data_IF_479182248404
#
_entry.id   IF_479182248404
#
_cell.length_a   1.000
_cell.length_b   1.000
_cell.length_c   1.000
_cell.angle_alpha   90.00
_cell.angle_beta   90.00
_cell.angle_gamma   90.00
#
_symmetry.space_group_name_H-M   'P 1'
#
loop_
_entity.id
_entity.type
_entity.pdbx_description
1 polymer ?
#
# COMPACT_ATOMS: atom_id res chain seq x y z
N UNK A 1 76.68 -45.18 4.05
CA UNK A 1 78.21 -44.80 4.35
C UNK A 1 78.95 -44.62 2.76
N UNK A 2 79.22 -45.82 2.49
CA UNK A 2 80.21 -46.02 1.22
C UNK A 2 79.83 -44.90 -0.45
N UNK A 3 78.23 -44.64 -0.42
CA UNK A 3 78.20 -43.90 -1.60
C UNK A 3 78.38 -42.26 -0.51
N UNK A 4 78.31 -42.15 0.34
CA UNK A 4 78.10 -41.00 0.77
C UNK A 4 79.50 -40.02 0.73
N UNK A 5 80.44 -41.12 1.40
CA UNK A 5 81.55 -41.05 1.15
C UNK A 5 83.02 -40.90 -0.41
N UNK A 6 81.56 -41.46 -0.86
CA UNK A 6 82.52 -41.60 -2.77
C UNK A 6 81.86 -40.28 -3.29
N UNK A 7 80.60 -39.87 -3.24
CA UNK A 7 80.27 -39.10 -4.32
C UNK A 7 79.73 -37.45 -3.43
N UNK A 8 80.10 -37.80 -2.02
CA UNK A 8 79.86 -36.36 -1.28
C UNK A 8 78.50 -35.96 -0.97
N UNK A 9 77.36 -37.15 -0.78
CA UNK A 9 76.40 -37.12 -0.77
C UNK A 9 75.69 -37.04 0.63
N UNK A 10 74.60 -36.10 0.81
CA UNK A 10 73.95 -36.52 2.60
C UNK A 10 72.79 -37.59 2.42
N UNK A 11 72.55 -37.70 4.08
CA UNK A 11 71.86 -39.37 3.89
C UNK A 11 70.83 -39.16 3.32
N UNK A 12 69.93 -37.54 3.30
CA UNK A 12 68.88 -37.93 2.17
C UNK A 12 69.16 -38.31 0.86
N UNK A 13 69.85 -37.32 0.32
CA UNK A 13 70.29 -38.03 -0.94
C UNK A 13 70.25 -39.47 -1.82
N UNK A 14 71.37 -39.86 -0.59
CA UNK A 14 71.47 -41.09 -0.53
C UNK A 14 70.13 -42.34 -0.57
N UNK A 15 69.30 -41.99 0.35
CA UNK A 15 68.06 -42.53 0.66
C UNK A 15 67.20 -42.51 -0.38
N UNK A 16 67.31 -41.49 -0.99
CA UNK A 16 66.51 -40.72 -2.27
C UNK A 16 66.92 -41.57 -3.91
N UNK A 17 68.43 -41.79 -3.60
CA UNK A 17 69.21 -42.52 -4.99
C UNK A 17 68.66 -44.25 -5.03
N UNK A 18 68.89 -44.31 -3.20
CA UNK A 18 68.70 -45.79 -3.32
C UNK A 18 67.22 -46.64 -3.06
N UNK A 19 66.19 -45.73 -3.29
CA UNK A 19 64.53 -45.75 -3.36
C UNK A 19 64.26 -45.61 -5.22
N UNK A 20 65.41 -45.30 -6.17
CA UNK A 20 65.22 -45.13 -7.40
C UNK A 20 64.88 -46.45 -7.87
N UNK A 21 63.76 -46.94 -8.75
CA UNK A 21 63.73 -48.00 -9.21
C UNK A 21 64.08 -48.34 -10.37
N UNK A 22 64.52 -49.06 -10.40
CA UNK A 22 66.05 -49.65 -11.77
C UNK A 22 65.43 -49.30 -13.18
N UNK A 23 64.05 -49.27 -13.24
CA UNK A 23 63.91 -49.02 -14.98
C UNK A 23 64.10 -46.92 -15.07
N UNK A 24 64.13 -46.46 -13.96
CA UNK A 24 64.28 -45.16 -14.14
C UNK A 24 65.23 -44.57 -14.64
N UNK A 25 66.58 -45.65 -14.70
CA UNK A 25 67.65 -45.51 -14.91
C UNK A 25 67.98 -45.99 -16.60
N UNK A 26 66.84 -46.41 -17.31
CA UNK A 26 66.89 -46.27 -18.72
C UNK A 26 67.43 -44.96 -19.48
N UNK A 27 67.85 -45.11 -20.90
CA UNK A 27 68.68 -43.65 -21.32
C UNK A 27 67.50 -42.76 -21.46
N UNK A 28 66.43 -43.05 -21.47
CA UNK A 28 65.29 -41.92 -21.90
C UNK A 28 64.92 -41.28 -20.66
N UNK A 29 64.94 -41.83 -19.27
CA UNK A 29 64.62 -41.49 -18.01
C UNK A 29 65.58 -40.40 -17.48
N UNK A 30 67.02 -40.79 -17.85
CA UNK A 30 68.45 -39.90 -17.20
C UNK A 30 68.39 -38.80 -18.39
N UNK A 31 67.34 -38.64 -19.48
CA UNK A 31 67.63 -37.35 -20.18
C UNK A 31 66.50 -36.61 -19.47
N UNK A 32 65.13 -37.14 -19.22
CA UNK A 32 64.19 -36.13 -18.34
C UNK A 32 65.10 -35.86 -16.78
N UNK A 33 65.43 -36.79 -16.26
CA UNK A 33 65.76 -36.07 -15.10
C UNK A 33 67.09 -35.04 -15.24
N UNK A 34 67.73 -35.21 -16.46
CA UNK A 34 68.84 -34.40 -16.86
C UNK A 34 68.10 -33.04 -16.65
N UNK A 35 67.16 -33.10 -17.72
CA UNK A 35 65.78 -31.89 -18.32
C UNK A 35 65.29 -31.46 -16.96
N UNK A 36 65.15 -32.03 -15.94
CA UNK A 36 64.35 -31.58 -14.69
C UNK A 36 65.21 -30.82 -13.66
N UNK A 37 66.76 -31.12 -14.24
CA UNK A 37 67.22 -31.07 -13.22
C UNK A 37 67.95 -29.55 -13.12
N UNK A 38 68.31 -29.45 -14.96
CA UNK A 38 68.40 -27.99 -15.20
C UNK A 38 67.61 -26.91 -14.96
N UNK A 39 66.33 -27.15 -15.44
CA UNK A 39 65.45 -26.42 -14.85
C UNK A 39 65.34 -26.26 -13.57
N UNK A 40 65.42 -27.17 -12.70
CA UNK A 40 65.39 -26.46 -10.95
C UNK A 40 66.63 -25.78 -10.75
N UNK A 41 67.68 -26.14 -11.44
CA UNK A 41 68.83 -25.23 -11.18
C UNK A 41 68.90 -23.91 -11.64
N UNK A 42 67.86 -23.83 -12.95
CA UNK A 42 67.37 -22.20 -13.40
C UNK A 42 67.20 -21.38 -12.73
N UNK A 43 65.85 -22.37 -12.06
CA UNK A 43 64.62 -21.87 -10.97
C UNK A 43 65.84 -21.34 -9.71
N UNK A 44 66.21 -21.89 -9.11
CA UNK A 44 67.01 -21.87 -8.22
C UNK A 44 67.76 -20.35 -8.28
N UNK A 45 68.91 -20.59 -9.20
CA UNK A 45 69.67 -19.57 -9.70
C UNK A 45 68.87 -17.88 -9.93
N UNK A 46 67.27 -18.19 -10.74
CA UNK A 46 66.63 -17.19 -10.51
C UNK A 46 66.44 -16.54 -9.45
N UNK A 47 65.76 -17.38 -8.46
CA UNK A 47 65.49 -17.16 -6.87
C UNK A 47 66.63 -16.34 -6.07
N UNK A 48 68.13 -17.13 -6.11
CA UNK A 48 69.01 -16.76 -5.41
C UNK A 48 69.77 -14.86 -5.84
N UNK A 49 69.36 -15.13 -7.38
CA UNK A 49 69.10 -13.66 -8.19
C UNK A 49 68.35 -12.35 -7.30
N UNK A 50 67.12 -12.85 -7.60
CA UNK A 50 66.12 -12.28 -6.41
C UNK A 50 65.84 -11.93 -5.37
N UNK A 51 66.29 -12.80 -4.00
CA UNK A 51 67.01 -12.63 -2.71
C UNK A 51 68.13 -11.76 -2.92
N UNK A 52 69.42 -11.98 -3.60
CA UNK A 52 70.37 -10.97 -3.48
C UNK A 52 70.18 -9.48 -3.56
N UNK A 53 69.50 -9.22 -4.62
CA UNK A 53 68.87 -7.90 -5.16
C UNK A 53 67.63 -7.14 -4.87
N UNK A 54 67.61 -6.14 -3.72
CA UNK A 54 66.46 -5.42 -3.25
C UNK A 54 65.65 -4.84 -4.89
N UNK A 55 66.57 -4.61 -5.20
CA UNK A 55 65.55 -3.52 -6.34
C UNK A 55 64.55 -5.11 -7.15
N UNK A 56 65.25 -5.97 -7.52
CA UNK A 56 64.60 -7.16 -8.61
C UNK A 56 63.35 -7.63 -7.52
N UNK A 57 63.14 -7.34 -6.09
CA UNK A 57 62.28 -7.85 -5.54
C UNK A 57 61.20 -6.86 -5.25
N UNK A 58 61.52 -5.70 -5.79
CA UNK A 58 60.49 -4.45 -5.58
C UNK A 58 60.28 -4.66 -7.09
N UNK A 59 60.92 -4.79 -8.07
CA UNK A 59 60.75 -5.01 -9.11
C UNK A 59 59.11 -5.96 -9.40
N UNK A 60 59.27 -6.85 -9.13
CA UNK A 60 58.08 -8.18 -8.70
C UNK A 60 56.99 -7.60 -8.00
N UNK A 61 57.34 -6.78 -7.08
CA UNK A 61 55.79 -6.21 -6.25
C UNK A 61 55.07 -5.11 -7.16
N UNK A 62 55.80 -4.29 -7.71
CA UNK A 62 55.53 -3.27 -8.77
C UNK A 62 54.74 -4.06 -10.26
N UNK A 63 55.49 -5.08 -10.50
CA UNK A 63 54.62 -5.89 -11.37
C UNK A 63 53.41 -6.33 -11.31
N UNK A 64 52.80 -6.90 -10.31
CA UNK A 64 51.78 -7.47 -9.39
C UNK A 64 51.27 -6.27 -9.33
N UNK A 65 51.19 -5.49 -8.92
CA UNK A 65 50.44 -4.34 -8.50
C UNK A 65 49.65 -2.98 -9.84
N UNK A 66 50.56 -3.49 -10.79
CA UNK A 66 50.60 -3.05 -11.96
C UNK A 66 49.37 -4.24 -12.56
N UNK A 67 49.99 -5.67 -12.77
CA UNK A 67 48.91 -6.42 -13.07
C UNK A 67 47.17 -5.92 -12.07
N UNK A 68 47.37 -6.36 -11.00
CA UNK A 68 45.82 -5.87 -9.71
C UNK A 68 45.27 -4.32 -10.26
N UNK A 69 46.22 -3.02 -10.77
CA UNK A 69 45.81 -2.03 -11.37
C UNK A 69 45.15 -2.19 -12.62
N UNK A 70 45.41 -2.83 -13.50
CA UNK A 70 44.89 -2.75 -14.89
C UNK A 70 43.75 -3.97 -14.51
N UNK A 71 43.85 -4.76 -14.00
CA UNK A 71 42.76 -5.82 -14.03
C UNK A 71 41.33 -4.56 -12.79
N UNK A 72 41.59 -4.36 -12.23
CA UNK A 72 40.33 -3.63 -11.30
C UNK A 72 40.28 -2.03 -11.21
N UNK A 73 41.30 -1.28 -11.96
CA UNK A 73 41.28 -0.17 -11.46
C UNK A 73 39.80 0.64 -12.10
N UNK A 74 38.84 1.56 -11.77
CA UNK A 74 37.91 2.37 -11.71
C UNK A 74 38.19 3.52 -12.23
N UNK A 75 37.38 4.64 -12.82
CA UNK A 75 37.61 5.45 -13.04
C UNK A 75 37.43 6.09 -11.83
N UNK A 76 38.37 7.73 -11.77
CA UNK A 76 37.67 8.22 -10.09
C UNK A 76 36.44 8.88 -9.85
N UNK A 77 35.39 8.13 -9.26
CA UNK A 77 34.62 9.16 -9.21
C UNK A 77 34.10 10.13 -8.25
N UNK A 78 35.34 10.69 -7.65
CA UNK A 78 35.12 12.34 -6.77
C UNK A 78 36.06 13.10 -7.72
N UNK A 79 35.65 14.34 -7.95
CA UNK A 79 35.40 15.19 -8.93
C UNK A 79 36.02 16.45 -8.15
N UNK A 80 36.87 17.40 -8.75
CA UNK A 80 36.96 18.65 -8.17
C UNK A 80 36.17 19.43 -8.62
N UNK A 81 35.22 20.21 -8.37
CA UNK A 81 34.04 21.42 -8.61
C UNK A 81 34.47 22.24 -7.89
N UNK A 82 34.29 23.43 -8.40
CA UNK A 82 34.72 25.12 -8.16
C UNK A 82 33.67 25.63 -7.43
N UNK A 83 32.41 25.08 -7.32
CA UNK A 83 31.35 25.24 -6.28
C UNK A 83 30.97 24.23 -5.62
N UNK A 84 30.63 24.06 -4.29
CA UNK A 84 30.18 23.38 -3.87
C UNK A 84 28.70 23.22 -4.25
N UNK A 85 28.43 22.20 -4.80
CA UNK A 85 27.23 21.55 -5.39
C UNK A 85 25.99 21.79 -4.41
N UNK A 86 25.01 22.24 -3.58
CA UNK A 86 24.23 22.50 -2.56
C UNK A 86 23.99 21.18 -2.67
N UNK A 87 24.62 20.31 -1.68
CA UNK A 87 24.10 18.68 -1.62
C UNK A 87 22.85 19.13 -1.12
N UNK A 88 21.49 18.86 -1.59
CA UNK A 88 20.21 18.59 -1.44
C UNK A 88 20.42 17.45 -0.66
N UNK A 89 20.62 17.59 0.49
CA UNK A 89 20.62 16.19 1.45
C UNK A 89 18.91 16.00 1.75
N UNK A 90 18.84 14.79 0.69
CA UNK A 90 17.07 13.83 0.42
C UNK A 90 17.04 13.30 1.87
N UNK A 91 16.66 13.32 2.93
CA UNK A 91 16.36 12.57 3.84
C UNK A 91 15.27 11.49 3.34
N UNK A 92 14.28 11.34 2.08
CA UNK A 92 14.28 9.81 1.62
C UNK A 92 14.68 8.75 1.09
N UNK A 93 16.03 9.42 0.71
CA UNK A 93 17.09 8.90 -0.55
C UNK A 93 17.61 7.52 0.83
N UNK A 94 17.18 7.72 2.38
CA UNK A 94 17.74 6.85 3.32
C UNK A 94 17.04 6.21 3.74
N UNK A 95 15.77 6.01 3.53
CA UNK A 95 14.43 5.58 4.76
C UNK A 95 14.55 3.84 3.65
N UNK A 96 14.69 2.96 4.77
CA UNK A 96 14.65 1.48 4.16
C UNK A 96 13.19 1.60 3.64
N UNK A 97 13.03 1.32 2.48
CA UNK A 97 11.85 0.73 1.60
C UNK A 97 11.13 -0.63 1.89
N UNK A 98 10.01 -0.58 3.34
CA UNK A 98 9.92 -1.71 3.66
C UNK A 98 8.11 -1.61 3.46
N UNK A 99 7.25 -2.57 2.79
CA UNK A 99 5.96 -2.67 2.62
C UNK A 99 5.53 -3.21 4.33
N UNK A 100 4.06 -2.28 4.51
CA UNK A 100 3.63 -2.44 5.80
C UNK A 100 2.21 -1.84 5.87
N UNK A 101 1.62 -2.26 7.06
CA UNK A 101 0.41 -2.18 6.75
C UNK A 101 0.45 -0.90 8.14
N UNK A 102 -0.54 -0.08 7.68
CA UNK A 102 -0.58 1.10 8.60
C UNK A 102 -2.11 1.49 9.44
N UNK A 103 -2.44 1.28 10.72
CA UNK A 103 -3.50 0.98 11.19
C UNK A 103 -3.93 2.18 11.86
N UNK A 104 -5.14 2.58 11.40
CA UNK A 104 -5.73 3.53 12.63
C UNK A 104 -7.04 3.46 12.94
N UNK A 105 -6.99 3.61 13.60
CA UNK A 105 -8.46 3.61 15.26
C UNK A 105 -9.04 4.97 15.12
N UNK A 106 -10.82 4.11 15.53
CA UNK A 106 -11.83 5.62 15.26
C UNK A 106 -11.22 6.53 16.91
N UNK A 107 -10.80 5.95 17.58
CA UNK A 107 -10.15 7.16 18.95
C UNK A 107 -8.82 8.14 18.46
N UNK A 108 -8.13 7.77 17.30
CA UNK A 108 -7.20 8.28 17.05
C UNK A 108 -6.07 7.73 17.10
N UNK A 109 -5.59 6.45 17.49
CA UNK A 109 -4.33 6.03 17.03
C UNK A 109 -3.81 5.26 16.22
N UNK A 110 -2.62 5.13 15.90
CA UNK A 110 -1.93 4.94 14.72
C UNK A 110 -0.57 4.41 14.66
N UNK A 111 -0.58 3.01 13.85
CA UNK A 111 0.62 2.45 13.95
C UNK A 111 0.62 1.81 12.44
N UNK A 112 2.24 0.87 13.17
CA UNK A 112 1.83 0.15 11.91
C UNK A 112 2.65 -1.11 11.78
N UNK A 113 2.80 -2.51 11.12
CA UNK A 113 2.87 -3.50 11.35
C UNK A 113 3.03 -4.09 10.24
N UNK A 114 3.62 -5.29 10.33
CA UNK A 114 4.30 -6.14 8.52
C UNK A 114 3.17 -6.84 8.41
N UNK A 115 2.42 -7.19 9.17
CA UNK A 115 1.18 -8.19 8.91
C UNK A 115 0.08 -8.41 10.29
N UNK A 116 -1.16 -8.72 9.57
CA UNK A 116 -2.51 -9.57 10.73
C UNK A 116 -2.78 -10.73 9.50
N UNK A 117 -3.38 -11.19 10.49
CA UNK A 117 -3.99 -12.80 9.91
C UNK A 117 -5.60 -12.27 10.03
N UNK A 118 -6.09 -11.32 10.62
CA UNK A 118 -7.38 -10.67 9.99
C UNK A 118 -7.77 -9.46 10.94
N UNK A 119 -8.66 -8.68 9.92
CA UNK A 119 -8.33 -7.09 10.87
C UNK A 119 -8.75 -7.46 12.46
N UNK A 120 -9.74 -8.87 13.22
CA UNK A 120 -9.89 -8.49 14.06
C UNK A 120 -9.10 -8.79 15.40
N UNK A 121 -8.19 -9.75 14.37
CA UNK A 121 -6.86 -9.47 15.33
C UNK A 121 -5.92 -9.00 16.15
N UNK A 122 -6.13 -7.33 15.25
CA UNK A 122 -5.73 -6.19 15.35
C UNK A 122 -5.89 -5.62 16.82
N UNK A 123 -4.86 -5.60 17.92
CA UNK A 123 -5.41 -5.21 18.83
C UNK A 123 -5.06 -3.73 18.75
N UNK A 124 -6.85 -3.49 19.83
CA UNK A 124 -6.71 -2.16 19.68
C UNK A 124 -7.49 -1.99 21.53
N UNK A 125 -7.28 -0.92 22.13
CA UNK A 125 -8.12 -0.75 23.15
C UNK A 125 -9.55 -1.25 23.57
N UNK A 126 -10.35 -1.61 24.22
CA UNK A 126 -11.74 -2.28 24.13
C UNK A 126 -12.34 -1.18 24.48
N UNK A 127 -12.05 -0.08 24.45
CA UNK A 127 -13.32 0.98 24.07
C UNK A 127 -13.33 1.72 22.34
N UNK A 128 -12.39 1.26 21.94
CA UNK A 128 -11.79 1.49 20.62
C UNK A 128 -11.85 0.55 19.45
N UNK A 129 -11.91 0.81 18.29
CA UNK A 129 -12.15 -0.01 17.27
C UNK A 129 -11.05 0.84 16.18
N UNK A 130 -10.73 -0.61 15.17
CA UNK A 130 -10.27 -0.46 13.84
C UNK A 130 -11.18 0.14 12.96
N UNK A 131 -10.29 1.70 12.33
CA UNK A 131 -11.37 2.41 11.48
C UNK A 131 -10.84 1.88 10.04
N UNK A 132 -9.09 2.54 10.17
CA UNK A 132 -8.13 2.44 8.44
C UNK A 132 -7.23 1.69 8.77
N UNK A 133 -7.51 0.86 7.79
CA UNK A 133 -5.89 -0.28 7.50
C UNK A 133 -5.56 0.09 5.97
N UNK A 134 -4.25 0.88 5.64
CA UNK A 134 -4.48 0.99 4.92
C UNK A 134 -2.90 0.17 4.21
N UNK A 135 -2.57 -0.42 3.37
CA UNK A 135 -1.54 -1.39 2.74
C UNK A 135 -0.57 -0.49 1.85
N UNK A 136 0.65 0.31 2.15
CA UNK A 136 1.44 1.00 1.85
C UNK A 136 2.89 0.53 2.20
N UNK A 137 4.06 1.43 1.88
CA UNK A 137 5.21 1.60 1.94
C UNK A 137 5.93 2.64 2.64
N UNK A 138 7.08 2.52 3.39
CA UNK A 138 7.31 3.40 4.57
C UNK A 138 8.04 4.53 3.94
N UNK A 139 8.27 5.08 2.17
CA UNK A 139 8.45 5.86 1.73
C UNK A 139 7.04 6.79 1.17
N UNK A 140 5.93 6.10 1.67
CA UNK A 140 4.75 7.26 1.46
C UNK A 140 4.16 7.67 2.48
N UNK A 141 3.48 8.33 2.62
CA UNK A 141 2.84 9.51 3.20
C UNK A 141 0.96 8.96 3.81
N UNK A 142 0.36 9.23 4.95
CA UNK A 142 -0.93 8.53 5.14
C UNK A 142 -1.18 10.22 5.73
N UNK A 143 -2.47 10.74 5.31
CA UNK A 143 -3.21 11.62 5.51
C UNK A 143 -4.26 11.63 6.19
N UNK A 144 -4.32 12.13 7.65
CA UNK A 144 -5.69 12.20 8.65
C UNK A 144 -6.59 13.24 8.11
N UNK A 145 -7.85 13.02 7.91
CA UNK A 145 -9.10 14.12 8.02
C UNK A 145 -9.61 14.30 9.12
N UNK A 146 -9.53 15.22 9.17
CA UNK A 146 -10.41 15.64 10.99
C UNK A 146 -11.99 16.12 10.84
N UNK A 147 -13.03 15.59 11.79
CA UNK A 147 -14.14 16.72 11.46
C UNK A 147 -13.86 18.05 11.85
N UNK A 148 -13.51 19.18 11.85
CA UNK A 148 -12.71 20.07 11.45
C UNK A 148 -12.32 20.84 10.73
N UNK A 149 -12.10 19.88 9.58
CA UNK A 149 -11.90 20.43 8.30
C UNK A 149 -10.54 20.33 8.27
N UNK A 150 -9.52 19.59 8.99
CA UNK A 150 -8.00 19.95 9.02
C UNK A 150 -7.65 18.35 8.41
N UNK A 151 -6.45 18.75 7.29
CA UNK A 151 -5.69 17.61 6.97
C UNK A 151 -4.28 17.08 7.39
N UNK A 152 -4.65 16.22 8.31
CA UNK A 152 -2.77 15.74 8.91
C UNK A 152 -1.97 15.11 8.10
N UNK A 153 -0.61 15.02 7.46
CA UNK A 153 -0.17 14.03 6.79
C UNK A 153 1.09 14.36 6.98
N UNK A 154 1.53 12.56 7.61
CA UNK A 154 2.77 12.15 8.15
C UNK A 154 3.45 10.71 7.15
N UNK A 155 4.54 11.01 7.29
CA UNK A 155 4.90 9.55 6.69
C UNK A 155 4.98 8.59 7.27
N UNK A 156 5.01 7.33 6.58
CA UNK A 156 4.55 6.09 7.39
C UNK A 156 6.05 5.27 8.16
N UNK A 157 7.10 5.77 7.54
CA UNK A 157 8.39 5.50 8.44
C UNK A 157 8.71 5.71 9.37
N UNK A 158 7.61 7.43 9.64
CA UNK A 158 7.41 8.07 11.02
C UNK A 158 6.48 7.14 12.52
N UNK A 159 5.73 6.34 11.47
CA UNK A 159 5.07 5.95 12.39
C UNK A 159 5.72 4.98 13.17
N UNK A 160 5.39 4.89 14.83
CA UNK A 160 5.62 3.58 15.42
C UNK A 160 5.40 2.20 15.24
N UNK A 161 6.44 1.21 14.70
CA UNK A 161 6.19 0.03 14.14
C UNK A 161 5.61 -0.60 15.76
N UNK A 162 4.41 -1.53 15.39
CA UNK A 162 4.16 -2.07 16.57
C UNK A 162 2.92 -3.15 16.63
N UNK A 163 2.81 -4.12 17.17
CA UNK A 163 1.47 -4.94 17.17
C UNK A 163 0.92 -4.77 18.29
N UNK A 164 0.88 -3.78 19.42
CA UNK A 164 0.22 -2.96 20.45
C UNK A 164 -0.62 -2.34 19.59
N UNK A 165 -1.24 -1.40 20.97
CA UNK A 165 -1.92 -0.57 20.61
C UNK A 165 -1.91 0.61 19.63
N UNK A 166 -0.12 0.81 19.52
CA UNK A 166 -0.53 1.87 18.69
C UNK A 166 -0.70 3.26 19.42
N UNK A 167 0.18 4.38 18.78
CA UNK A 167 0.33 5.55 19.29
C UNK A 167 -0.58 6.91 19.32
N UNK A 168 -1.40 7.32 20.25
CA UNK A 168 -2.38 8.85 19.82
C UNK A 168 -1.74 9.46 18.99
N UNK A 169 -2.54 10.20 17.80
CA UNK A 169 -1.92 11.03 16.71
C UNK A 169 -1.78 12.19 17.22
N UNK A 170 -2.04 12.94 18.51
CA UNK A 170 -1.24 14.32 19.39
C UNK A 170 -0.04 13.97 20.00
N UNK A 171 0.36 12.69 19.73
CA UNK A 171 1.95 12.88 19.59
C UNK A 171 2.39 13.54 18.45
N UNK A 172 2.03 12.96 17.55
CA UNK A 172 2.28 13.86 16.08
C UNK A 172 1.85 15.23 15.50
N UNK A 173 0.53 15.18 16.06
CA UNK A 173 -0.10 16.87 15.89
C UNK A 173 -0.78 17.02 17.16
N UNK A 174 -1.64 18.39 16.40
CA UNK A 174 -1.71 19.55 17.50
C UNK A 174 -3.22 19.44 17.40
N UNK A 175 -4.03 18.23 17.72
CA UNK A 175 -5.05 17.93 17.69
C UNK A 175 -5.84 19.09 18.56
N UNK A 176 -6.99 19.43 18.37
CA UNK A 176 -7.86 20.17 19.36
C UNK A 176 -8.84 18.98 19.90
N UNK A 177 -9.23 19.47 21.75
CA UNK A 177 -9.67 18.83 22.67
C UNK A 177 -11.47 18.07 21.40
N UNK A 178 -11.09 16.95 21.25
CA UNK A 178 -11.97 16.17 20.84
C UNK A 178 -12.29 16.25 19.33
N UNK A 179 -11.15 16.63 18.67
CA UNK A 179 -11.07 16.48 17.30
C UNK A 179 -11.00 15.13 17.13
N UNK A 180 -11.54 14.83 16.02
CA UNK A 180 -11.75 12.88 15.46
C UNK A 180 -11.73 12.67 13.85
N UNK A 181 -10.73 12.03 13.67
CA UNK A 181 -10.83 11.48 12.23
C UNK A 181 -11.88 11.08 11.54
N UNK A 182 -11.87 11.60 10.60
CA UNK A 182 -13.55 10.93 9.89
C UNK A 182 -12.75 10.62 8.40
N UNK A 183 -11.94 10.16 8.27
CA UNK A 183 -11.03 9.75 6.86
C UNK A 183 -9.74 9.67 7.01
N UNK A 184 -9.42 8.63 5.93
CA UNK A 184 -7.72 8.37 5.59
C UNK A 184 -7.26 8.17 4.33
N UNK A 185 -6.43 8.84 3.80
CA UNK A 185 -6.10 8.20 2.49
C UNK A 185 -4.58 8.16 2.64
N UNK A 186 -3.88 7.64 1.51
CA UNK A 186 -2.57 7.52 1.55
C UNK A 186 -1.83 8.24 0.10
N UNK A 187 -0.48 8.42 -0.16
CA UNK A 187 -0.04 8.70 -0.96
C UNK A 187 0.20 8.37 -2.10
N UNK A 188 0.07 6.65 -1.44
CA UNK A 188 0.51 5.33 -2.77
C UNK A 188 -0.56 4.96 -4.02
N UNK A 189 -0.04 5.61 -5.15
CA UNK A 189 -1.04 5.56 -6.74
C UNK A 189 -1.99 4.49 -6.46
N UNK A 190 -1.31 2.94 -5.93
CA UNK A 190 -2.12 2.09 -6.36
C UNK A 190 -3.39 1.90 -5.08
N UNK A 191 -3.34 2.75 -4.10
CA UNK A 191 -4.61 2.44 -2.96
C UNK A 191 -5.81 3.21 -3.70
N UNK A 192 -5.58 4.45 -4.43
CA UNK A 192 -6.55 5.25 -5.36
C UNK A 192 -6.73 4.85 -6.57
N UNK A 193 -6.71 3.93 -7.21
CA UNK A 193 -6.94 3.82 -8.73
C UNK A 193 -7.95 4.43 -9.46
N UNK A 194 -7.42 5.21 -10.45
CA UNK A 194 -8.12 6.25 -11.22
C UNK A 194 -8.63 5.50 -12.72
N UNK A 195 -10.45 5.93 -12.78
CA UNK A 195 -10.75 5.34 -13.85
C UNK A 195 -10.05 5.91 -15.35
N UNK A 196 -9.38 5.14 -16.31
CA UNK A 196 -8.97 6.02 -17.68
C UNK A 196 -9.90 7.00 -18.07
N UNK A 197 -11.37 6.22 -18.30
CA UNK A 197 -11.94 7.13 -19.32
C UNK A 197 -12.71 8.44 -18.18
N UNK A 198 -12.42 8.40 -16.98
CA UNK A 198 -12.63 9.74 -16.32
C UNK A 198 -11.28 11.06 -16.36
N UNK A 199 -10.28 9.94 -16.31
CA UNK A 199 -8.85 11.00 -16.92
C UNK A 199 -8.98 11.98 -17.98
N UNK A 200 -9.45 11.36 -19.06
CA UNK A 200 -9.85 11.64 -20.57
C UNK A 200 -10.88 12.65 -20.91
N UNK A 201 -12.38 12.68 -19.73
CA UNK A 201 -13.19 13.41 -19.81
C UNK A 201 -13.02 15.09 -19.16
N UNK A 202 -11.90 14.99 -18.30
CA UNK A 202 -11.32 16.13 -18.10
C UNK A 202 -11.06 17.88 -18.64
N UNK A 203 -11.88 18.66 -18.12
CA UNK A 203 -11.27 19.97 -18.97
C UNK A 203 -9.49 19.90 -18.60
N UNK A 204 -8.48 20.42 -19.43
CA UNK A 204 -7.66 21.01 -19.46
C UNK A 204 -7.06 21.55 -18.16
N UNK A 205 -7.77 22.70 -17.47
CA UNK A 205 -7.76 23.04 -16.05
C UNK A 205 -8.18 22.55 -15.03
N UNK A 206 -8.61 21.54 -14.88
CA UNK A 206 -9.59 20.61 -13.92
C UNK A 206 -8.50 20.26 -12.72
N UNK A 207 -8.66 19.96 -11.48
CA UNK A 207 -8.04 19.68 -10.97
C UNK A 207 -8.14 17.78 -11.50
N UNK A 208 -6.65 16.89 -11.77
CA UNK A 208 -6.77 15.73 -11.75
C UNK A 208 -6.68 14.96 -10.54
N UNK A 209 -7.50 13.68 -11.19
CA UNK A 209 -8.05 12.47 -9.97
C UNK A 209 -6.23 11.99 -9.38
N UNK A 210 -6.55 11.05 -8.52
CA UNK A 210 -7.40 10.72 -7.27
C UNK A 210 -8.44 12.14 -6.89
N UNK A 211 -9.65 11.48 -6.04
CA UNK A 211 -10.76 12.80 -5.26
C UNK A 211 -10.88 12.19 -4.31
N UNK A 212 -11.05 12.44 -3.67
CA UNK A 212 -11.95 12.45 -2.03
C UNK A 212 -13.19 13.20 -2.18
N UNK A 213 -14.20 12.84 -1.67
CA UNK A 213 -15.38 13.27 -1.02
C UNK A 213 -15.48 13.29 0.75
N UNK A 214 -15.96 14.99 0.26
CA UNK A 214 -16.51 15.05 2.11
C UNK A 214 -17.34 15.53 2.12
N UNK A 215 -18.19 15.38 3.06
CA UNK A 215 -20.01 15.91 3.50
C UNK A 215 -19.55 16.49 5.20
N UNK A 216 -20.51 17.40 4.84
CA UNK A 216 -20.45 18.47 6.30
C UNK A 216 -22.14 17.77 7.04
N UNK A 217 -21.87 17.83 8.20
CA UNK A 217 -23.60 18.06 8.79
C UNK A 217 -24.90 18.62 8.29
N UNK A 218 -24.29 20.11 7.55
CA UNK A 218 -24.91 20.74 7.76
C UNK A 218 -25.34 20.64 5.58
N UNK A 219 -24.83 19.47 5.09
CA UNK A 219 -25.33 19.08 4.08
C UNK A 219 -24.65 19.41 3.34
N UNK A 220 -23.47 19.97 2.99
CA UNK A 220 -22.14 20.52 2.09
C UNK A 220 -21.99 18.91 1.57
N UNK A 221 -21.53 19.03 0.32
CA UNK A 221 -20.63 17.88 0.42
C UNK A 221 -19.22 18.84 -0.66
N UNK A 222 -18.06 18.43 -0.81
CA UNK A 222 -17.02 18.40 -1.32
C UNK A 222 -16.15 17.93 -2.29
N UNK A 223 -15.38 17.66 -3.55
CA UNK A 223 -14.91 16.84 -4.34
C UNK A 223 -13.76 17.79 -4.09
N UNK A 224 -12.86 16.88 -3.64
CA UNK A 224 -11.13 17.52 -3.62
C UNK A 224 -10.04 16.50 -4.47
N UNK A 225 -8.80 17.17 -4.77
CA UNK A 225 -7.61 16.43 -5.05
C UNK A 225 -6.96 15.90 -3.57
N UNK A 226 -6.37 14.25 -3.28
CA UNK A 226 -6.37 13.82 -2.61
C UNK A 226 -4.88 14.21 -2.81
N UNK A 227 -4.28 14.24 -3.68
CA UNK A 227 -2.69 14.53 -4.17
C UNK A 227 -2.38 15.90 -3.58
N UNK A 228 -3.19 17.11 -3.34
CA UNK A 228 -2.97 18.38 -2.70
C UNK A 228 -2.56 17.91 -1.23
N UNK A 229 -2.50 16.91 -0.80
CA UNK A 229 -2.68 16.45 1.03
C UNK A 229 -1.21 15.62 0.91
N UNK A 230 -0.97 14.48 0.06
CA UNK A 230 0.78 13.99 0.10
C UNK A 230 1.37 14.60 0.75
N UNK A 231 1.88 15.45 0.47
CA UNK A 231 3.12 16.56 1.36
C UNK A 231 2.66 16.66 3.36
N UNK A 232 4.10 15.87 3.47
CA UNK A 232 3.66 15.84 5.24
C UNK A 232 3.72 17.36 5.75
N UNK A 233 2.56 17.14 6.59
CA UNK A 233 1.93 18.48 6.72
C UNK A 233 2.50 19.26 8.19
N UNK A 234 2.73 20.21 8.06
CA UNK A 234 3.18 21.00 9.73
C UNK A 234 1.99 20.00 10.89
N UNK A 235 2.57 20.45 12.26
CA UNK A 235 2.04 20.10 13.64
C UNK A 235 0.21 20.12 13.68
N UNK A 236 0.45 21.63 13.03
CA UNK A 236 -1.23 21.95 12.79
C UNK A 236 -1.96 21.79 11.57
N UNK A 237 -1.65 20.89 10.56
CA UNK A 237 -2.03 20.57 9.53
C UNK A 237 -2.25 21.51 8.54
N UNK A 238 -3.39 21.32 7.15
CA UNK A 238 -4.23 22.29 6.29
C UNK A 238 -4.88 22.11 6.22
N UNK A 239 -6.05 22.99 5.75
CA UNK A 239 -7.69 22.85 5.52
C UNK A 239 -7.86 22.04 4.28
N UNK A 240 -8.31 20.70 4.24
CA UNK A 240 -9.28 20.15 2.96
C UNK A 240 -10.39 21.17 2.91
N UNK A 241 -11.41 21.21 3.60
CA UNK A 241 -12.40 21.77 3.64
C UNK A 241 -12.57 23.31 4.40
N UNK A 242 -13.23 24.29 3.86
CA UNK A 242 -13.96 24.74 4.82
C UNK A 242 -15.30 25.03 5.05
N UNK A 243 -15.24 25.09 6.53
CA UNK A 243 -16.27 24.68 7.31
C UNK A 243 -17.45 25.92 7.71
N UNK A 244 -18.62 25.95 8.01
CA UNK A 244 -19.32 27.09 8.45
C UNK A 244 -19.11 26.98 9.78
N UNK A 245 -19.57 28.29 10.88
CA UNK A 245 -19.83 28.12 11.98
C UNK A 245 -20.93 27.24 12.66
N UNK A 246 -20.42 26.00 13.40
CA UNK A 246 -21.21 25.17 13.94
C UNK A 246 -21.29 24.07 13.21
N UNK A 247 -20.50 23.92 11.89
CA UNK A 247 -20.75 22.17 11.18
C UNK A 247 -19.43 22.01 11.20
N UNK A 248 -19.36 20.83 10.95
CA UNK A 248 -18.12 19.74 11.17
C UNK A 248 -18.36 18.35 9.67
N UNK A 249 -17.48 18.09 9.37
CA UNK A 249 -17.22 17.51 8.35
C UNK A 249 -17.80 15.82 9.19
N UNK A 250 -18.61 14.95 8.59
CA UNK A 250 -18.80 13.74 8.86
C UNK A 250 -18.15 12.63 8.59
N UNK A 251 -17.80 12.49 7.17
CA UNK A 251 -16.61 11.82 6.73
C UNK A 251 -15.88 12.24 5.53
N UNK A 252 -14.87 11.11 5.02
CA UNK A 252 -14.50 11.57 3.96
C UNK A 252 -14.37 10.57 3.21
N UNK A 253 -14.53 10.19 2.18
CA UNK A 253 -14.63 8.83 1.24
C UNK A 253 -13.35 9.21 -0.01
N UNK A 254 -12.55 8.18 -0.46
CA UNK A 254 -11.32 8.73 -2.07
C UNK A 254 -12.70 7.79 -2.44
N UNK A 255 -12.60 8.33 -3.82
CA UNK A 255 -13.56 8.04 -5.13
C UNK A 255 -12.98 7.81 -6.44
N UNK A 256 -14.01 7.02 -6.86
CA UNK A 256 -13.35 6.28 -8.49
C UNK A 256 -13.63 7.60 -9.50
N UNK A 257 -15.04 8.11 -9.09
CA UNK A 257 -15.52 9.26 -9.90
C UNK A 257 -16.70 8.74 -10.45
N UNK A 258 -17.00 7.69 -10.35
CA UNK A 258 -18.40 6.64 -11.32
C UNK A 258 -19.17 6.59 -9.91
N UNK A 259 -19.46 6.68 -8.59
CA UNK A 259 -19.88 6.25 -7.68
C UNK A 259 -21.81 7.38 -7.45
N UNK A 260 -22.75 6.83 -6.95
CA UNK A 260 -23.50 7.09 -6.07
C UNK A 260 -23.11 7.81 -4.91
N UNK A 261 -23.79 8.81 -4.28
CA UNK A 261 -23.61 9.42 -3.31
C UNK A 261 -24.91 9.41 -2.15
N UNK A 262 -25.07 8.03 -1.49
CA UNK A 262 -26.07 7.69 -0.59
C UNK A 262 -25.74 8.10 0.53
N UNK A 263 -26.82 9.33 0.65
CA UNK A 263 -27.31 10.26 2.15
C UNK A 263 -28.15 9.65 2.57
N UNK A 264 -28.71 10.10 4.52
CA UNK A 264 -29.37 9.92 4.85
C UNK A 264 -29.00 11.03 6.09
N UNK A 265 -30.36 11.67 6.38
CA UNK A 265 -30.41 12.46 7.57
C UNK A 265 -30.70 12.31 8.57
N UNK A 266 -30.59 12.54 9.90
CA UNK A 266 -31.17 12.15 11.12
C UNK A 266 -32.93 12.38 11.43
N UNK A 267 -33.58 13.25 10.75
CA UNK A 267 -34.95 13.24 10.39
C UNK A 267 -35.57 12.54 9.65
N UNK A 268 -34.77 11.24 8.46
CA UNK A 268 -35.41 10.35 7.90
C UNK A 268 -35.53 10.84 6.46
N UNK A 269 -34.74 12.08 6.14
CA UNK A 269 -34.76 11.97 4.37
C UNK A 269 -33.70 11.50 3.91
N UNK A 270 -33.75 11.18 2.88
CA UNK A 270 -32.96 9.96 1.71
C UNK A 270 -32.41 10.39 0.55
N UNK A 271 -31.20 10.84 0.17
CA UNK A 271 -31.10 11.26 -1.33
C UNK A 271 -29.79 10.50 -2.19
N UNK A 272 -30.10 10.08 -3.16
CA UNK A 272 -28.78 9.51 -3.64
C UNK A 272 -29.05 10.41 -5.16
N UNK A 273 -27.54 10.32 -5.41
CA UNK A 273 -27.14 10.94 -6.40
C UNK A 273 -25.60 11.27 -7.08
N UNK A 274 -25.20 11.43 -8.36
CA UNK A 274 -24.28 10.67 -9.12
C UNK A 274 -22.91 11.36 -8.27
N UNK A 275 -21.64 11.21 -7.80
CA UNK A 275 -20.58 12.01 -7.62
C UNK A 275 -19.86 12.81 -8.74
N UNK A 276 -20.29 12.69 -10.31
CA UNK A 276 -19.96 13.87 -11.00
C UNK A 276 -20.75 14.62 -11.12
N UNK A 277 -21.90 14.81 -10.28
CA UNK A 277 -22.64 16.57 -9.87
C UNK A 277 -21.80 17.45 -9.04
N UNK A 278 -20.54 16.51 -7.91
CA UNK A 278 -19.86 17.52 -7.40
C UNK A 278 -18.72 18.33 -7.75
N UNK A 279 -18.69 19.47 -8.26
CA UNK A 279 -17.44 20.04 -8.94
C UNK A 279 -16.14 19.24 -8.36
N UNK A 280 -15.36 19.02 -8.75
CA UNK A 280 -13.96 18.92 -8.00
C UNK A 280 -13.24 20.26 -8.01
N UNK A 281 -12.57 21.13 -6.76
CA UNK A 281 -12.19 21.44 -6.44
C UNK A 281 -10.45 21.34 -5.82
N UNK A 282 -9.64 22.31 -6.48
CA UNK A 282 -8.23 22.46 -5.75
C UNK A 282 -8.05 23.31 -4.44
N UNK A 283 -8.43 23.94 -3.66
CA UNK A 283 -8.62 24.61 -2.65
C UNK A 283 -9.78 24.01 -2.01
N UNK A 284 -9.62 24.34 -0.26
CA UNK A 284 -10.35 24.53 0.54
C UNK A 284 -11.52 25.01 0.65
N UNK A 285 -12.74 25.01 0.09
CA UNK A 285 -13.83 25.39 -0.05
C UNK A 285 -14.98 24.93 1.06
N UNK A 286 -16.11 25.69 0.77
CA UNK A 286 -17.17 25.11 1.87
C UNK A 286 -17.80 24.37 1.13
N UNK A 287 -18.15 23.87 0.01
CA UNK A 287 -18.71 22.95 -1.25
C UNK A 287 -20.03 23.43 -1.47
N UNK A 288 -20.79 22.21 -2.18
CA UNK A 288 -21.67 22.64 -2.79
C UNK A 288 -23.08 21.90 -1.52
N UNK A 289 -24.23 22.38 -1.94
CA UNK A 289 -25.12 21.82 -1.52
C UNK A 289 -25.39 20.12 -1.64
N UNK A 290 -25.36 19.38 -0.98
CA UNK A 290 -25.61 18.07 -1.42
C UNK A 290 -27.03 17.50 -0.97
N UNK A 291 -27.61 17.71 -0.01
CA UNK A 291 -29.31 18.00 0.04
C UNK A 291 -29.75 19.36 1.22
N UNK A 292 -30.85 19.71 0.44
CA UNK A 292 -31.66 20.70 0.88
C UNK A 292 -32.75 20.60 2.86
N UNK A 293 -31.81 20.62 3.55
CA UNK A 293 -32.23 19.97 5.20
C UNK A 293 -33.28 21.15 5.93
N UNK A 294 -34.29 20.63 6.20
CA UNK A 294 -34.92 21.91 7.06
C UNK A 294 -34.15 22.21 8.36
N UNK A 295 -34.14 23.22 9.20
CA UNK A 295 -33.61 23.97 10.13
C UNK A 295 -33.27 23.20 11.24
N UNK A 296 -33.58 22.11 11.24
CA UNK A 296 -33.02 21.85 12.79
C UNK A 296 -32.75 20.15 12.33
N UNK A 297 -32.90 19.95 11.19
CA UNK A 297 -32.21 18.74 9.96
C UNK A 297 -30.82 18.21 10.00
N UNK A 298 -30.14 17.49 9.90
CA UNK A 298 -28.15 17.44 10.22
C UNK A 298 -28.35 15.89 9.13
N UNK A 299 -27.32 15.76 8.36
CA UNK A 299 -26.90 14.21 7.87
C UNK A 299 -26.35 13.89 8.84
N UNK A 300 -26.43 12.56 8.74
CA UNK A 300 -26.24 11.78 9.47
C UNK A 300 -25.10 10.61 9.60
N UNK A 301 -25.52 10.16 7.85
CA UNK A 301 -24.23 9.78 7.30
C UNK A 301 -24.42 9.57 5.87
N UNK A 302 -23.12 9.13 4.93
CA UNK A 302 -23.10 8.84 3.86
C UNK A 302 -22.24 7.79 3.47
N UNK A 303 -22.88 6.93 2.10
CA UNK A 303 -21.47 6.01 1.53
C UNK A 303 -22.09 6.66 0.14
N UNK A 304 -20.44 5.80 -0.67
CA UNK A 304 -20.49 5.67 -1.88
C UNK A 304 -20.92 4.37 -2.07
N UNK A 305 -21.35 3.80 -3.63
CA UNK A 305 -21.71 3.33 -4.03
C UNK A 305 -21.56 2.91 -5.33
N UNK A 306 -21.37 2.03 -5.82
CA UNK A 306 -20.95 1.88 -7.47
C UNK A 306 -21.88 0.44 -7.98
N UNK A 307 -22.45 0.11 -7.29
CA UNK A 307 -23.34 -0.93 -7.29
C UNK A 307 -24.90 -0.81 -6.88
N UNK A 308 -25.87 -0.93 -7.62
CA UNK A 308 -27.06 -1.14 -7.08
C UNK A 308 -27.84 -1.01 -6.06
N UNK A 309 -26.85 -2.39 -5.44
CA UNK A 309 -27.40 -2.92 -4.22
C UNK A 309 -26.82 -2.34 -2.92
N UNK A 310 -25.64 -1.82 -3.38
CA UNK A 310 -24.76 -1.65 -2.68
C UNK A 310 -25.37 -0.13 -1.89
N UNK A 311 -24.72 0.04 -0.35
CA UNK A 311 -25.79 1.63 -0.17
C UNK A 311 -25.45 1.78 1.40
N UNK A 312 -26.27 2.40 1.91
CA UNK A 312 -25.95 2.97 3.37
C UNK A 312 -26.60 2.80 4.57
N UNK A 313 -26.56 2.08 5.53
CA UNK A 313 -27.44 0.84 6.16
C UNK A 313 -27.40 1.98 7.40
N UNK A 314 -28.59 2.11 7.54
CA UNK A 314 -28.54 3.20 9.60
C UNK A 314 -30.07 2.67 9.86
N UNK A 315 -29.98 3.02 11.36
CA UNK A 315 -31.07 2.15 11.96
C UNK A 315 -31.44 3.69 12.87
N UNK A 316 -33.27 2.84 12.68
CA UNK A 316 -34.09 4.62 13.37
C UNK A 316 -33.81 3.91 14.82
N UNK A 317 -34.43 5.04 15.66
CA UNK A 317 -34.09 5.12 17.31
C UNK A 317 -35.45 4.22 17.73
N UNK A 318 -35.81 2.86 16.87
CA UNK A 318 -36.66 1.92 17.80
C UNK A 318 -35.87 0.74 16.73
N UNK A 319 -35.00 0.68 16.29
CA UNK A 319 -34.03 -0.23 15.95
C UNK A 319 -34.90 -0.80 14.77
N UNK A 320 -35.39 -0.29 13.49
CA UNK A 320 -35.97 -0.84 12.37
C UNK A 320 -34.37 0.05 11.53
N UNK A 321 -33.78 -1.32 10.74
CA UNK A 321 -33.21 -0.73 10.03
C UNK A 321 -34.07 -0.23 8.15
N UNK A 322 -32.84 0.70 8.17
CA UNK A 322 -33.70 1.38 6.55
C UNK A 322 -32.00 1.53 5.86
N UNK A 323 -32.02 1.01 4.53
CA UNK A 323 -31.04 0.56 3.73
C UNK A 323 -31.29 1.58 2.65
N UNK A 324 -30.28 2.41 2.44
CA UNK A 324 -30.28 3.62 1.26
C UNK A 324 -29.24 3.29 0.62
N UNK A 325 -29.99 2.80 -0.62
CA UNK A 325 -29.32 2.10 -1.75
C UNK A 325 -30.40 2.24 -3.21
N UNK A 326 -29.85 2.20 -4.39
CA UNK A 326 -30.62 2.90 -5.73
C UNK A 326 -31.80 2.10 -6.30
N UNK A 327 -31.40 0.30 -5.73
CA UNK A 327 -32.71 -0.50 -5.65
C UNK A 327 -33.98 0.07 -5.04
N UNK A 328 -33.94 0.99 -3.70
CA UNK A 328 -34.90 1.08 -3.25
C UNK A 328 -35.28 2.70 -3.23
N UNK A 329 -34.67 3.59 -3.42
CA UNK A 329 -34.80 5.04 -3.85
C UNK A 329 -34.13 5.18 -5.28
N UNK A 330 -34.78 5.73 -6.06
CA UNK A 330 -34.30 6.49 -7.44
C UNK A 330 -33.66 7.67 -7.15
N UNK A 331 -32.34 7.36 -7.87
CA UNK A 331 -31.41 8.75 -8.06
C UNK A 331 -32.08 10.10 -8.31
N UNK A 332 -31.77 10.91 -8.07
CA UNK A 332 -32.36 12.58 -8.38
C UNK A 332 -31.15 13.43 -7.79
N UNK A 333 -31.33 14.58 -8.83
CA UNK A 333 -30.48 15.34 -8.84
C UNK A 333 -30.31 15.87 -6.86
N UNK A 334 -28.95 16.57 -7.30
CA UNK A 334 -28.03 17.12 -6.06
C UNK A 334 -28.90 17.80 -5.45
N UNK A 335 -28.51 18.48 -4.09
CA UNK A 335 -29.46 19.82 -3.69
C UNK A 335 -30.89 19.69 -3.22
N UNK A 336 -31.27 18.95 -3.55
CA UNK A 336 -33.05 18.08 -3.59
C UNK A 336 -33.49 18.34 -1.96
N UNK A 337 -34.35 18.17 -1.95
CA UNK A 337 -34.66 17.89 -0.51
C UNK A 337 -34.90 16.44 -0.05
N UNK A 338 -34.74 15.65 -0.76
CA UNK A 338 -34.81 13.76 -0.92
C UNK A 338 -36.07 13.25 -0.93
N UNK A 339 -35.86 11.75 -0.39
CA UNK A 339 -37.68 11.51 0.09
C UNK A 339 -37.60 10.81 1.65
N UNK A 340 -38.36 11.09 1.84
CA UNK A 340 -38.81 10.94 3.58
C UNK A 340 -39.02 9.27 3.79
N UNK A 341 -38.13 8.80 4.47
CA UNK A 341 -38.56 7.46 4.62
C UNK A 341 -38.88 6.82 5.82
N UNK A 342 -38.79 8.05 6.65
CA UNK A 342 -39.78 7.92 8.29
C UNK A 342 -40.74 9.01 8.59
N UNK A 343 -41.75 8.64 8.63
CA UNK A 343 -42.48 9.77 9.48
C UNK A 343 -42.52 10.36 11.18
N UNK A 344 -42.05 9.49 11.71
CA UNK A 344 -41.83 9.66 13.14
C UNK A 344 -40.64 8.56 13.65
N UNK A 345 -40.32 9.68 14.20
CA UNK A 345 -38.56 9.44 14.95
C UNK A 345 -37.62 9.94 14.05
N UNK A 346 -36.75 9.37 14.34
CA UNK A 346 -35.13 9.64 13.61
C UNK A 346 -34.83 8.42 13.29
N UNK A 347 -33.60 8.59 12.62
CA UNK A 347 -32.70 7.61 12.06
C UNK A 347 -31.40 7.95 13.58
N UNK A 348 -30.35 7.07 13.94
CA UNK A 348 -29.67 7.71 15.05
C UNK A 348 -28.39 6.84 14.91
N UNK A 349 -28.36 5.81 14.32
CA UNK A 349 -26.96 4.72 13.94
C UNK A 349 -27.02 4.79 12.63
N UNK A 350 -25.95 4.41 12.09
CA UNK A 350 -25.72 3.95 11.01
C UNK A 350 -24.24 3.00 11.33
N UNK A 351 -24.19 2.19 9.76
CA UNK A 351 -22.69 1.08 10.17
C UNK A 351 -21.57 1.93 9.37
N UNK A 352 -20.23 2.10 10.53
CA UNK A 352 -18.98 2.25 9.78
C UNK A 352 -18.46 1.31 9.35
N UNK A 353 -18.28 0.16 8.43
CA UNK A 353 -17.14 -0.21 8.07
C UNK A 353 -15.92 -0.01 8.60
N UNK A 354 -14.99 -1.00 8.17
CA UNK A 354 -13.51 -0.70 8.41
C UNK A 354 -12.98 -0.50 7.30
N UNK A 355 -12.85 0.62 7.18
CA UNK A 355 -11.72 0.99 5.56
C UNK A 355 -10.70 0.79 5.23
N UNK A 356 -10.45 -0.57 4.19
CA UNK A 356 -9.72 -1.10 4.07
C UNK A 356 -8.72 -0.40 2.69
N UNK A 357 -8.01 -0.20 2.53
CA UNK A 357 -7.23 0.22 1.24
C UNK A 357 -5.73 -0.78 0.54
N UNK A 358 -6.08 -1.28 0.38
CA UNK A 358 -5.10 -2.64 -0.50
C UNK A 358 -4.65 -2.43 -1.65
N UNK A 359 -4.00 -2.50 -2.47
CA UNK A 359 -3.75 -3.21 -3.77
C UNK A 359 -4.94 -4.20 -4.36
N UNK A 360 -5.43 -4.37 -5.03
CA UNK A 360 -6.27 -5.74 -5.88
C UNK A 360 -7.47 -5.91 -5.02
N UNK A 361 -7.55 -5.20 -3.65
CA UNK A 361 -8.89 -5.56 -2.94
C UNK A 361 -10.22 -5.13 -3.75
N UNK A 362 -10.72 -4.33 -4.49
CA UNK A 362 -11.64 -3.94 -5.17
C UNK A 362 -11.76 -5.06 -6.59
N UNK A 363 -11.22 -5.97 -6.57
CA UNK A 363 -11.11 -7.07 -7.64
C UNK A 363 -11.66 -7.93 -6.76
N UNK A 364 -11.20 -8.51 -5.75
CA UNK A 364 -11.24 -9.56 -4.45
C UNK A 364 -12.86 -8.88 -4.08
N UNK A 365 -13.13 -7.82 -3.69
CA UNK A 365 -14.39 -7.40 -3.20
C UNK A 365 -15.50 -7.61 -3.98
N UNK A 366 -15.31 -7.59 -5.55
CA UNK A 366 -15.82 -7.55 -6.56
C UNK A 366 -16.20 -9.02 -7.46
N UNK A 367 -15.22 -9.45 -6.88
CA UNK A 367 -15.59 -11.13 -7.44
C UNK A 367 -16.39 -12.12 -6.30
N UNK A 368 -16.00 -11.71 -4.95
CA UNK A 368 -16.64 -12.21 -3.77
C UNK A 368 -18.43 -11.79 -3.71
N UNK A 369 -18.44 -10.66 -4.22
CA UNK A 369 -19.76 -10.05 -4.11
C UNK A 369 -20.42 -10.84 -5.13
N UNK A 370 -19.80 -11.14 -6.71
CA UNK A 370 -20.65 -11.48 -7.63
C UNK A 370 -20.84 -12.88 -7.22
N UNK A 371 -19.80 -13.69 -6.56
CA UNK A 371 -20.34 -14.97 -5.91
C UNK A 371 -21.66 -15.27 -4.72
N UNK A 372 -21.31 -14.28 -4.11
CA UNK A 372 -22.48 -14.28 -3.57
C UNK A 372 -23.99 -13.80 -4.46
N UNK A 373 -23.89 -12.37 -5.02
CA UNK A 373 -24.53 -12.84 -5.98
C UNK A 373 -25.57 -14.24 -7.33
N UNK A 374 -24.70 -14.46 -7.59
CA UNK A 374 -24.83 -15.92 -8.08
C UNK A 374 -25.58 -17.18 -7.14
N UNK A 375 -24.58 -17.22 -5.78
CA UNK A 375 -25.06 -18.39 -5.09
C UNK A 375 -26.80 -17.73 -4.59
N UNK A 376 -26.87 -16.48 -4.56
CA UNK A 376 -28.33 -16.18 -3.91
C UNK A 376 -29.49 -16.24 -5.19
N UNK A 377 -28.72 -15.88 -6.28
CA UNK A 377 -29.62 -16.46 -7.72
C UNK A 377 -29.95 -17.63 -7.92
N UNK A 378 -28.79 -19.25 -7.50
CA UNK A 378 -29.10 -20.14 -7.72
C UNK A 378 -30.28 -20.75 -6.49
N UNK A 379 -30.13 -20.41 -5.22
CA UNK A 379 -30.74 -20.28 -4.01
C UNK A 379 -32.34 -20.20 -4.03
N UNK A 380 -32.42 -18.83 -4.72
CA UNK A 380 -33.96 -18.42 -5.26
C UNK A 380 -34.51 -19.04 -6.40
N UNK A 381 -33.76 -19.61 -7.25
CA UNK A 381 -34.57 -20.86 -8.13
C UNK A 381 -34.67 -22.56 -7.52
N UNK A 382 -33.85 -22.61 -6.68
CA UNK A 382 -33.99 -23.59 -6.11
C UNK A 382 -35.24 -23.71 -4.48
N UNK A 383 -35.98 -22.64 -4.53
CA UNK A 383 -37.09 -22.29 -3.97
C UNK A 383 -38.61 -22.10 -4.50
N UNK A 384 -38.43 -22.03 -6.11
CA UNK A 384 -39.90 -21.97 -6.65
C UNK A 384 -40.66 -23.20 -6.55
N UNK A 385 -42.05 -23.51 -5.92
CA UNK A 385 -42.46 -24.13 -6.02
C UNK A 385 -43.04 -24.72 -7.29
N UNK A 386 -42.17 -26.15 -7.87
CA UNK A 386 -43.21 -26.69 -9.09
C UNK A 386 -44.18 -26.56 -8.89
N UNK A 387 -44.89 -25.33 -10.07
CA UNK A 387 -46.62 -25.44 -10.43
C UNK A 387 -47.10 -26.97 -10.86
N UNK A 388 -48.17 -27.46 -10.14
CA UNK A 388 -48.74 -28.48 -10.25
C UNK A 388 -49.31 -28.33 -11.82
N UNK A 389 -49.26 -29.57 -12.41
CA UNK A 389 -49.47 -29.87 -13.81
C UNK A 389 -51.00 -30.73 -13.23
N UNK A 390 -52.05 -29.95 -12.87
CA UNK A 390 -53.37 -30.49 -13.04
C UNK A 390 -53.61 -31.40 -14.66
N UNK A 391 -53.23 -33.11 -14.79
CA UNK A 391 -54.10 -33.34 -16.05
C UNK A 391 -55.56 -33.24 -15.59
N UNK A 392 -56.43 -32.63 -16.73
CA UNK A 392 -57.86 -32.80 -16.30
C UNK A 392 -57.67 -34.15 -17.81
N UNK A 393 -57.87 -35.40 -16.83
CA UNK A 393 -58.87 -36.34 -17.54
C UNK A 393 -60.16 -36.15 -17.88
N UNK A 394 -60.34 -36.21 -19.34
CA UNK A 394 -62.08 -36.05 -19.98
C UNK A 394 -62.48 -37.29 -19.55
N UNK A 395 -63.94 -37.57 -19.01
CA UNK A 395 -64.40 -38.73 -18.98
C UNK A 395 -65.69 -38.12 -20.04
N UNK A 396 -65.22 -39.25 -21.28
CA UNK A 396 -66.69 -39.69 -21.60
C UNK A 396 -67.50 -40.43 -21.29
N UNK A 397 -68.68 -39.95 -21.04
CA UNK A 397 -70.16 -40.54 -21.12
C UNK A 397 -71.26 -40.41 -21.83
N UNK A 398 -71.59 -41.32 -22.55
CA UNK A 398 -72.79 -41.76 -23.58
C UNK A 398 -74.07 -41.45 -23.30
N UNK A 399 -74.53 -41.03 -23.75
CA UNK A 399 -76.44 -41.21 -23.53
C UNK A 399 -76.89 -43.00 -23.68
N UNK A 400 -77.85 -42.54 -23.04
CA UNK A 400 -79.05 -43.11 -23.33
C UNK A 400 -80.77 -42.56 -22.86
N UNK A 401 -81.67 -42.58 -23.82
CA UNK A 401 -83.02 -42.15 -23.71
C UNK A 401 -83.72 -41.19 -23.23
#
# INVERSE_FOLDING_TARGET
>A
RKMMDRFELDAEQTEAILELKLYRLAKLEILLIRKELAEKRAEAAKIEGLLADEGSRWGIVRSELLEIREAYADERRTQFVDSPATINFDPEAYIVRERTWVIISRNGRIKRQKGFSDISAIRVPDSDEVGWVLRTDTTQTVTLYTQLGSAYTVRVDSVAPTTGYGDPVQTLFNFADGERIVGVTGSDPKLHPVLEELAETLEEDAPKPPYAIAMTRQGKVSRFRIATHHEVSTKNGRKYISLASGDESISVFPSLGDEHVNLASERGRVLIFHVSEIPPKSSAVRGVNAIRLDKLDRVLAFALSRRKRQGLRTWTSRGREVIVRETSYRPVKRGGKGQVVIRLGRLERYELPVMVYAPGSEEEEDEALEAEEIEAAEGAEATAPAAATESVTATDDEEPS
#
